data_IF_304783264252
#
_entry.id   IF_304783264252
#
_cell.length_a   1.000
_cell.length_b   1.000
_cell.length_c   1.000
_cell.angle_alpha   90.00
_cell.angle_beta   90.00
_cell.angle_gamma   90.00
#
_symmetry.space_group_name_H-M   'P 1'
#
loop_
_entity.id
_entity.type
_entity.pdbx_description
1 polymer ?
#
# COMPACT_ATOMS: atom_id res chain seq x y z
N UNK A 1 5.71 41.35 -7.49
CA UNK A 1 6.50 40.09 -7.04
C UNK A 1 5.92 38.84 -8.06
N UNK A 2 6.34 38.71 -9.19
CA UNK A 2 6.78 37.82 -9.69
C UNK A 2 6.81 35.60 -8.84
N UNK A 3 5.83 35.32 -8.28
CA UNK A 3 6.47 34.07 -7.85
C UNK A 3 6.88 33.41 -8.56
N UNK A 4 8.01 33.33 -8.85
CA UNK A 4 8.72 32.07 -10.02
C UNK A 4 8.54 30.16 -9.70
N UNK A 5 7.58 30.00 -10.25
CA UNK A 5 6.66 28.58 -9.56
C UNK A 5 7.43 27.65 -10.56
N UNK A 6 8.63 27.39 -10.10
CA UNK A 6 9.36 26.39 -10.62
C UNK A 6 8.44 25.21 -11.42
N UNK A 7 8.76 24.92 -12.53
CA UNK A 7 7.62 23.44 -12.57
C UNK A 7 8.50 22.06 -12.42
N UNK A 8 7.60 21.21 -11.61
CA UNK A 8 8.50 20.11 -10.94
C UNK A 8 8.04 19.27 -12.37
N UNK A 9 8.80 18.14 -12.32
CA UNK A 9 9.22 17.11 -13.70
C UNK A 9 9.35 15.96 -12.70
N UNK A 10 9.13 14.81 -13.57
CA UNK A 10 9.25 13.05 -13.06
C UNK A 10 10.42 12.64 -13.44
N UNK A 11 11.27 12.55 -12.22
CA UNK A 11 12.56 11.47 -12.52
C UNK A 11 12.61 10.11 -12.22
N UNK A 12 12.71 9.05 -12.77
CA UNK A 12 13.46 7.86 -12.39
C UNK A 12 15.14 8.08 -12.33
N UNK A 13 15.32 7.69 -10.62
CA UNK A 13 16.95 7.70 -10.40
C UNK A 13 17.22 6.47 -9.91
N UNK A 14 17.76 5.59 -10.62
CA UNK A 14 18.71 4.76 -10.31
C UNK A 14 19.71 4.95 -9.22
N UNK A 15 19.69 3.74 -8.51
CA UNK A 15 20.17 4.23 -6.94
C UNK A 15 21.24 2.91 -7.13
N UNK A 16 22.15 3.10 -6.60
CA UNK A 16 23.47 2.03 -6.36
C UNK A 16 23.62 1.40 -5.15
N UNK A 17 23.25 0.01 -5.04
CA UNK A 17 22.84 -0.49 -3.99
C UNK A 17 24.47 -0.55 -3.04
N UNK A 18 23.56 -0.50 -1.40
CA UNK A 18 24.79 -0.54 -0.14
C UNK A 18 26.16 -1.52 -0.20
N UNK A 19 27.09 -1.21 -0.74
CA UNK A 19 28.32 -2.06 -0.53
C UNK A 19 28.52 -2.92 -2.40
N UNK A 20 27.85 -2.75 -2.88
CA UNK A 20 27.80 -2.68 -4.73
C UNK A 20 29.39 -2.02 -5.16
N UNK A 21 29.91 -3.23 -5.28
CA UNK A 21 31.57 -2.98 -5.95
C UNK A 21 31.52 -2.22 -7.12
N UNK A 22 31.95 -1.29 -7.79
CA UNK A 22 31.96 -1.13 -8.91
C UNK A 22 31.69 -1.43 -10.21
N UNK A 23 32.37 -2.17 -10.21
CA UNK A 23 32.37 -3.64 -11.78
C UNK A 23 31.19 -3.99 -12.09
N UNK A 24 30.16 -4.37 -10.63
CA UNK A 24 29.42 -4.80 -10.99
C UNK A 24 28.32 -4.32 -10.58
N UNK A 25 28.25 -3.04 -10.67
CA UNK A 25 26.99 -1.76 -11.11
C UNK A 25 26.81 -1.35 -12.44
N UNK A 26 27.31 -1.84 -13.68
CA UNK A 26 26.75 -1.61 -14.82
C UNK A 26 26.16 -2.73 -14.80
N UNK A 27 26.88 -4.02 -14.84
CA UNK A 27 26.36 -5.03 -14.83
C UNK A 27 24.76 -5.32 -14.60
N UNK A 28 24.47 -4.85 -13.14
CA UNK A 28 23.19 -4.73 -12.36
C UNK A 28 22.51 -3.94 -12.96
N UNK A 29 22.71 -2.61 -13.58
CA UNK A 29 22.27 -1.63 -14.70
C UNK A 29 21.52 -2.25 -15.69
N UNK A 30 22.45 -2.94 -16.89
CA UNK A 30 22.09 -3.28 -17.63
C UNK A 30 20.96 -4.58 -17.63
N UNK A 31 20.97 -5.66 -16.07
CA UNK A 31 19.77 -6.58 -16.15
C UNK A 31 18.88 -5.76 -15.49
N UNK A 32 18.52 -4.24 -15.31
CA UNK A 32 17.27 -3.66 -14.44
C UNK A 32 17.41 -3.93 -12.90
N UNK A 33 18.18 -4.06 -12.16
CA UNK A 33 18.55 -5.09 -11.17
C UNK A 33 18.93 -3.85 -9.87
N UNK A 34 19.21 -2.41 -10.91
CA UNK A 34 19.20 -1.34 -9.73
C UNK A 34 17.90 -0.83 -8.83
N UNK A 35 18.04 -0.37 -7.63
CA UNK A 35 17.11 0.17 -6.85
C UNK A 35 16.82 1.41 -7.43
N UNK A 36 15.28 1.94 -7.59
CA UNK A 36 14.53 2.59 -8.94
C UNK A 36 14.15 3.25 -7.69
N UNK A 37 14.65 4.59 -7.57
CA UNK A 37 13.53 5.90 -6.89
C UNK A 37 12.58 6.68 -8.00
N UNK A 38 11.31 6.85 -7.91
CA UNK A 38 11.10 7.75 -8.30
C UNK A 38 10.41 8.82 -7.47
N UNK A 39 10.22 10.02 -8.38
CA UNK A 39 10.58 11.46 -7.43
C UNK A 39 9.53 12.40 -8.82
N UNK A 40 9.40 13.82 -7.87
CA UNK A 40 8.90 15.02 -9.19
C UNK A 40 10.07 15.92 -8.25
N UNK A 41 10.39 16.19 -9.42
CA UNK A 41 11.97 17.13 -8.97
C UNK A 41 12.23 18.44 -9.72
N UNK A 42 13.11 19.64 -9.62
CA UNK A 42 12.97 21.03 -10.11
C UNK A 42 13.91 20.40 -11.23
N UNK A 43 15.05 19.67 -11.38
CA UNK A 43 15.58 19.47 -12.16
C UNK A 43 16.37 17.98 -11.97
N UNK A 44 16.98 17.63 -12.80
CA UNK A 44 17.84 16.27 -12.49
C UNK A 44 19.00 15.92 -11.44
N UNK A 45 19.73 17.41 -11.16
CA UNK A 45 20.59 17.74 -10.27
C UNK A 45 19.65 17.37 -8.76
N UNK A 46 18.27 18.27 -8.52
CA UNK A 46 17.57 18.25 -7.86
C UNK A 46 16.94 16.92 -7.22
N UNK A 47 16.30 15.75 -8.45
CA UNK A 47 16.25 14.39 -8.23
C UNK A 47 17.61 13.85 -7.75
N UNK A 48 18.74 13.89 -7.95
CA UNK A 48 19.78 13.38 -7.37
C UNK A 48 20.27 13.56 -5.67
N UNK A 49 19.75 14.95 -5.61
CA UNK A 49 20.07 15.23 -4.13
C UNK A 49 19.22 14.85 -3.59
N UNK A 50 17.55 14.97 -4.19
CA UNK A 50 16.80 14.15 -3.00
C UNK A 50 16.76 12.99 -2.95
N UNK A 51 17.31 12.04 -4.08
CA UNK A 51 17.30 10.64 -3.96
C UNK A 51 18.42 10.26 -2.60
N UNK A 52 19.91 10.85 -2.80
CA UNK A 52 20.77 10.55 -2.08
C UNK A 52 20.65 10.95 -0.56
N UNK A 53 19.36 12.43 0.06
CA UNK A 53 19.58 12.72 0.78
C UNK A 53 18.45 11.65 1.59
N UNK A 54 17.57 10.60 1.36
CA UNK A 54 16.35 9.88 1.72
C UNK A 54 16.93 8.59 1.89
N UNK A 55 17.59 7.76 1.08
CA UNK A 55 18.12 6.66 0.37
C UNK A 55 19.35 6.25 1.10
N UNK A 56 20.20 7.62 1.18
CA UNK A 56 21.73 7.37 2.22
C UNK A 56 22.44 6.53 0.85
N UNK A 57 21.81 5.96 -0.38
CA UNK A 57 22.48 5.38 -1.86
C UNK A 57 23.14 6.09 -2.57
N UNK A 58 23.98 6.00 -3.14
CA UNK A 58 24.89 6.60 -4.39
C UNK A 58 23.76 6.94 -5.55
N UNK A 59 23.58 7.55 -6.10
CA UNK A 59 22.92 7.66 -7.63
C UNK A 59 24.00 7.43 -8.52
N UNK A 60 23.09 6.14 -9.65
CA UNK A 60 23.73 6.07 -10.80
C UNK A 60 23.64 6.97 -11.78
N UNK A 61 21.83 6.83 -11.99
CA UNK A 61 21.28 7.59 -13.53
C UNK A 61 20.23 8.00 -13.01
N UNK A 62 20.02 9.25 -13.71
CA UNK A 62 18.63 10.01 -13.51
C UNK A 62 18.28 10.43 -14.82
N UNK A 63 16.87 10.13 -14.64
CA UNK A 63 16.04 10.37 -15.98
C UNK A 63 14.65 10.82 -16.01
N UNK A 64 14.45 11.95 -16.74
CA UNK A 64 13.24 12.47 -17.20
C UNK A 64 12.51 11.75 -17.30
N UNK A 65 11.38 11.26 -16.67
CA UNK A 65 10.19 10.50 -17.39
C UNK A 65 8.89 11.65 -17.90
N UNK A 66 8.65 11.22 -19.22
CA UNK A 66 7.20 11.76 -19.43
C UNK A 66 5.76 11.27 -18.85
N UNK A 67 6.41 9.78 -18.99
CA UNK A 67 4.81 9.22 -18.25
C UNK A 67 5.86 7.86 -17.71
N UNK A 68 4.76 7.37 -16.82
CA UNK A 68 5.83 6.28 -16.16
C UNK A 68 4.93 4.89 -17.79
N UNK A 69 6.35 3.80 -17.64
CA UNK A 69 6.14 2.90 -18.77
C UNK A 69 5.15 2.08 -18.73
N UNK A 70 4.24 2.21 -19.63
CA UNK A 70 2.54 1.67 -19.77
C UNK A 70 2.91 0.27 -19.37
N UNK A 71 2.42 -0.28 -18.21
CA UNK A 71 2.18 -1.95 -17.69
C UNK A 71 1.67 -2.50 -19.23
N UNK A 72 2.32 -3.79 -19.12
CA UNK A 72 1.69 -4.98 -20.33
C UNK A 72 1.02 -5.36 -19.52
N UNK A 73 -0.69 -5.62 -19.33
CA UNK A 73 -0.87 -6.28 -18.26
C UNK A 73 -1.26 -7.80 -18.56
N UNK A 74 -0.34 -8.70 -17.21
CA UNK A 74 -0.29 -9.79 -17.59
C UNK A 74 -2.01 -10.83 -18.10
N UNK A 75 -1.33 -11.66 -19.11
CA UNK A 75 -2.77 -12.11 -19.82
C UNK A 75 -3.81 -12.84 -18.98
N UNK A 76 -3.60 -13.03 -17.74
CA UNK A 76 -4.04 -13.44 -16.70
C UNK A 76 -4.94 -12.80 -15.83
N UNK A 77 -4.90 -11.53 -15.60
CA UNK A 77 -5.28 -10.67 -14.84
C UNK A 77 -6.51 -9.74 -15.11
N UNK A 78 -7.05 -10.58 -16.64
CA UNK A 78 -8.36 -9.99 -17.16
C UNK A 78 -9.41 -10.78 -16.57
N UNK A 79 -9.23 -11.71 -15.42
CA UNK A 79 -10.33 -11.83 -15.18
C UNK A 79 -11.00 -11.19 -13.73
N UNK A 80 -11.97 -11.16 -13.94
CA UNK A 80 -12.63 -9.89 -12.70
C UNK A 80 -12.48 -10.83 -11.05
N UNK A 81 -12.18 -10.17 -10.69
CA UNK A 81 -12.06 -10.17 -8.90
C UNK A 81 -12.85 -9.67 -8.27
N UNK A 82 -14.09 -10.78 -7.94
CA UNK A 82 -15.13 -10.61 -7.21
C UNK A 82 -15.69 -10.94 -6.04
N UNK A 83 -14.33 -11.92 -5.45
CA UNK A 83 -14.10 -11.87 -4.61
C UNK A 83 -12.89 -11.62 -3.54
N UNK A 84 -12.67 -11.79 -1.62
CA UNK A 84 -11.25 -11.65 -1.38
C UNK A 84 -10.68 -12.76 -1.15
N UNK A 85 -11.34 -14.26 -1.88
CA UNK A 85 -10.48 -15.45 -1.65
C UNK A 85 -10.27 -15.71 -2.94
N UNK A 86 -10.68 -14.52 -3.94
CA UNK A 86 -9.88 -14.73 -5.16
C UNK A 86 -8.64 -13.53 -5.32
N UNK A 87 -8.62 -12.92 -4.67
CA UNK A 87 -7.44 -12.39 -4.61
C UNK A 87 -5.52 -12.51 -4.10
N UNK A 88 -6.37 -13.89 -3.47
CA UNK A 88 -4.75 -14.47 -3.61
C UNK A 88 -4.19 -15.53 -4.58
N UNK A 89 -5.82 -15.68 -5.48
CA UNK A 89 -5.68 -16.81 -7.07
C UNK A 89 -4.63 -15.89 -8.23
N UNK A 90 -5.25 -14.34 -7.60
CA UNK A 90 -4.70 -13.22 -8.77
C UNK A 90 -3.44 -12.97 -8.18
N UNK A 91 -2.99 -12.52 -7.01
CA UNK A 91 -1.73 -12.08 -6.73
C UNK A 91 -0.71 -13.44 -7.07
N UNK A 92 -0.85 -15.03 -6.64
CA UNK A 92 -0.09 -16.15 -7.61
C UNK A 92 -0.38 -15.92 -8.93
N UNK A 93 -1.12 -15.53 -9.45
CA UNK A 93 -0.66 -14.92 -11.05
C UNK A 93 -0.25 -14.69 -11.39
N UNK A 94 0.17 -13.07 -10.89
CA UNK A 94 1.30 -11.58 -11.17
C UNK A 94 2.40 -12.20 -10.97
N UNK A 95 3.43 -11.51 -12.32
CA UNK A 95 4.46 -11.50 -12.46
C UNK A 95 5.56 -10.62 -12.33
N UNK A 96 6.14 -10.43 -11.22
CA UNK A 96 6.77 -9.27 -10.83
C UNK A 96 7.68 -9.24 -11.86
N UNK A 97 8.12 -7.45 -12.72
CA UNK A 97 8.75 -7.39 -13.73
C UNK A 97 10.33 -7.02 -13.40
N UNK A 98 10.37 -7.69 -11.85
CA UNK A 98 12.08 -7.07 -10.95
C UNK A 98 12.14 -5.64 -10.80
N UNK A 99 11.30 -4.50 -11.21
CA UNK A 99 11.42 -3.17 -10.90
C UNK A 99 10.79 -3.21 -9.49
N UNK A 100 11.60 -2.41 -8.17
CA UNK A 100 11.31 -2.12 -7.31
C UNK A 100 10.53 -0.81 -7.13
N UNK A 101 9.17 -0.76 -6.49
CA UNK A 101 8.52 0.20 -6.59
C UNK A 101 7.82 0.45 -5.01
N UNK A 102 7.73 -1.01 -4.57
CA UNK A 102 6.90 -1.44 -3.07
C UNK A 102 7.29 -0.01 -2.03
N UNK A 103 8.70 0.25 -2.16
CA UNK A 103 9.40 1.34 -1.08
C UNK A 103 8.64 2.81 -1.42
N UNK A 104 8.45 3.11 -2.73
CA UNK A 104 8.68 4.07 -3.37
C UNK A 104 6.93 4.91 -3.90
N UNK A 105 6.27 3.74 -3.88
CA UNK A 105 4.94 4.21 -4.75
C UNK A 105 4.16 5.05 -3.97
N UNK A 106 3.61 5.21 -2.61
CA UNK A 106 3.22 6.14 -2.32
C UNK A 106 4.03 7.83 -1.89
N UNK A 107 5.32 7.75 -2.15
CA UNK A 107 5.52 9.55 -2.21
C UNK A 107 5.38 10.14 -3.87
N UNK A 108 5.45 8.72 -4.63
CA UNK A 108 5.09 8.99 -5.84
C UNK A 108 3.37 9.80 -5.97
N UNK A 109 2.52 8.90 -5.75
CA UNK A 109 1.54 9.10 -5.58
C UNK A 109 0.44 10.80 -4.83
N UNK A 110 1.53 10.55 -3.51
CA UNK A 110 0.40 11.81 -3.32
C UNK A 110 1.96 13.14 -3.37
N UNK A 111 2.64 12.73 -4.22
CA UNK A 111 3.87 14.33 -4.83
C UNK A 111 4.16 14.76 -3.64
N UNK A 112 4.39 13.83 -2.06
CA UNK A 112 5.04 14.08 -0.80
C UNK A 112 6.33 14.25 -0.83
N UNK A 113 7.30 15.12 -0.08
CA UNK A 113 8.30 15.25 -0.17
C UNK A 113 8.80 13.54 0.22
N UNK A 114 10.30 13.10 -0.26
CA UNK A 114 10.41 12.07 -0.05
C UNK A 114 10.69 11.90 1.50
N UNK A 115 10.39 11.20 2.31
CA UNK A 115 10.42 10.55 3.57
C UNK A 115 10.39 9.07 4.15
N UNK A 116 10.94 8.87 4.62
CA UNK A 116 11.00 7.40 5.45
C UNK A 116 10.06 6.74 5.68
N UNK A 117 9.38 7.34 6.47
CA UNK A 117 7.98 7.10 7.21
C UNK A 117 6.56 6.90 6.16
N UNK A 118 6.38 7.51 5.26
CA UNK A 118 5.54 7.06 4.02
C UNK A 118 6.21 6.25 3.28
N UNK A 119 7.04 6.30 3.36
CA UNK A 119 7.85 4.95 2.11
C UNK A 119 7.42 3.57 3.30
N UNK A 120 7.58 3.57 4.42
CA UNK A 120 7.64 2.34 5.38
C UNK A 120 6.05 1.88 5.25
N UNK A 121 5.28 3.12 5.64
CA UNK A 121 3.91 2.76 5.99
C UNK A 121 3.32 2.22 4.19
N UNK A 122 3.49 3.00 3.58
CA UNK A 122 2.69 2.50 2.15
C UNK A 122 3.63 1.32 1.60
N UNK A 123 4.86 0.76 2.09
CA UNK A 123 5.06 -0.83 2.31
C UNK A 123 4.20 -1.59 2.90
N UNK A 124 3.93 -1.28 4.21
CA UNK A 124 3.48 -2.35 5.29
C UNK A 124 1.94 -2.01 5.14
N UNK A 125 1.80 -1.01 4.53
CA UNK A 125 -0.30 -1.16 3.73
C UNK A 125 -0.22 -2.45 2.75
N UNK A 126 0.46 -1.84 1.58
CA UNK A 126 0.58 -3.45 0.41
C UNK A 126 0.94 -4.41 0.64
N UNK A 127 1.79 -4.67 1.97
CA UNK A 127 2.35 -6.40 2.60
C UNK A 127 0.68 -6.79 3.47
N UNK A 128 0.59 -5.83 3.88
CA UNK A 128 -1.03 -6.20 4.94
C UNK A 128 -1.60 -6.71 4.28
N UNK A 129 -2.04 -6.23 3.12
CA UNK A 129 -3.35 -6.74 2.02
C UNK A 129 -2.76 -7.98 1.39
N UNK A 130 -1.49 -8.47 1.06
CA UNK A 130 -1.12 -9.18 1.04
C UNK A 130 -1.40 -10.30 2.16
N UNK A 131 -0.45 -10.04 3.25
CA UNK A 131 -0.61 -10.96 4.29
C UNK A 131 -1.93 -11.41 4.73
N UNK A 132 -2.99 -10.42 4.80
CA UNK A 132 -4.33 -11.02 5.05
C UNK A 132 -5.20 -11.94 3.99
N UNK A 133 -4.57 -11.38 2.47
CA UNK A 133 -5.02 -12.64 1.31
C UNK A 133 -5.09 -13.81 1.68
N UNK A 134 -3.26 -14.16 1.71
CA UNK A 134 -2.60 -15.43 1.59
C UNK A 134 -3.03 -15.99 2.79
N UNK A 135 -2.37 -15.11 3.73
CA UNK A 135 -2.81 -15.85 5.58
C UNK A 135 -4.11 -14.97 6.49
N UNK A 136 -5.56 -15.48 6.14
CA UNK A 136 -6.56 -14.90 6.60
C UNK A 136 -6.57 -15.20 8.11
N UNK A 137 -6.95 -13.93 8.69
CA UNK A 137 -6.83 -13.63 9.94
C UNK A 137 -5.49 -13.58 10.90
N UNK A 138 -4.42 -13.36 9.76
CA UNK A 138 -3.13 -12.87 10.55
C UNK A 138 -3.20 -11.49 11.10
N UNK A 139 -2.38 -11.06 12.44
CA UNK A 139 -2.92 -10.11 13.54
C UNK A 139 -2.28 -9.03 12.61
N UNK A 140 -3.14 -7.59 12.11
CA UNK A 140 -2.31 -6.38 11.86
C UNK A 140 -2.95 -5.63 12.95
N UNK A 141 -1.93 -5.12 14.13
CA UNK A 141 -2.06 -4.06 15.27
C UNK A 141 -1.97 -2.82 14.79
N UNK A 142 -2.48 -2.00 13.64
CA UNK A 142 -2.46 -1.07 13.65
C UNK A 142 -3.47 -0.75 12.85
N UNK A 143 -3.59 0.83 12.51
CA UNK A 143 -4.62 0.84 11.61
C UNK A 143 -3.83 2.52 10.59
N UNK A 144 -3.76 2.04 9.62
CA UNK A 144 -3.69 3.20 8.89
C UNK A 144 -4.48 4.27 8.39
N UNK A 145 -4.15 5.66 8.89
CA UNK A 145 -5.22 6.58 8.37
C UNK A 145 -4.19 7.99 7.58
N UNK A 146 -4.98 8.12 6.74
CA UNK A 146 -4.98 9.03 5.67
C UNK A 146 -5.56 10.25 5.99
N UNK A 147 -4.81 11.43 6.06
CA UNK A 147 -5.17 12.69 6.98
C UNK A 147 -5.13 13.90 5.50
N UNK A 148 -5.92 14.60 5.52
CA UNK A 148 -5.72 15.64 4.27
C UNK A 148 -7.35 16.25 3.62
N UNK A 149 -7.24 17.31 3.00
CA UNK A 149 -8.17 18.14 2.56
C UNK A 149 -9.75 17.67 2.49
N UNK A 150 -10.41 17.77 2.52
CA UNK A 150 -12.12 16.92 1.41
C UNK A 150 -11.77 16.92 -0.15
N UNK A 151 -11.92 16.27 -0.56
CA UNK A 151 -12.04 15.83 -2.38
C UNK A 151 -10.51 15.55 -3.28
N UNK A 152 -10.02 15.83 -1.86
CA UNK A 152 -7.67 14.93 -2.29
C UNK A 152 -8.28 13.82 -2.83
N UNK A 153 -8.86 12.60 -2.60
CA UNK A 153 -8.84 11.95 -3.59
C UNK A 153 -8.57 10.50 -2.27
N UNK A 154 -8.40 10.45 -1.46
CA UNK A 154 -8.19 9.81 -0.51
C UNK A 154 -9.04 8.30 -0.30
N UNK A 155 -10.01 8.23 -0.21
CA UNK A 155 -10.58 7.10 -0.79
C UNK A 155 -11.09 6.79 -1.96
N UNK A 156 -10.54 7.73 -3.50
CA UNK A 156 -10.24 7.13 -4.58
C UNK A 156 -9.33 6.28 -4.64
N UNK A 157 -8.04 7.02 -3.94
CA UNK A 157 -6.81 5.88 -3.84
C UNK A 157 -6.64 4.52 -3.51
N UNK A 158 -7.94 4.57 -1.69
CA UNK A 158 -7.98 3.30 -1.52
C UNK A 158 -8.61 1.96 -2.29
N UNK A 159 -9.93 3.00 -2.76
CA UNK A 159 -10.35 2.60 -3.95
C UNK A 159 -9.68 1.75 -5.15
N UNK A 160 -8.73 2.70 -5.88
CA UNK A 160 -7.98 2.04 -7.10
C UNK A 160 -7.16 1.14 -6.50
N UNK A 161 -6.40 1.17 -5.07
CA UNK A 161 -5.78 -0.12 -4.49
C UNK A 161 -6.29 -1.18 -4.54
N UNK A 162 -7.19 -1.13 -3.44
CA UNK A 162 -8.51 -2.42 -3.63
C UNK A 162 -8.37 -2.90 -4.69
N UNK A 163 -9.52 -2.43 -5.79
CA UNK A 163 -10.26 -2.55 -6.93
C UNK A 163 -11.99 -2.16 -6.31
N UNK A 164 -12.57 -1.58 -7.17
CA UNK A 164 -13.42 -1.46 -7.17
C UNK A 164 -15.17 -2.21 -6.42
N UNK A 165 -14.63 -3.45 -6.88
CA UNK A 165 -15.63 -4.42 -6.65
C UNK A 165 -15.22 -4.66 -5.19
N UNK A 166 -13.77 -4.64 -4.85
CA UNK A 166 -13.43 -5.48 -3.64
C UNK A 166 -13.19 -4.34 -2.49
N UNK A 167 -13.51 -2.63 -2.44
CA UNK A 167 -13.71 -2.10 -1.61
C UNK A 167 -14.93 -1.27 -1.12
N UNK A 168 -14.95 -0.88 0.05
CA UNK A 168 -16.45 -0.67 1.13
C UNK A 168 -16.49 0.53 1.74
N UNK A 169 -16.61 1.61 1.81
CA UNK A 169 -16.82 2.63 2.68
C UNK A 169 -18.06 2.55 3.65
N UNK A 170 -19.20 2.08 3.56
CA UNK A 170 -20.44 1.55 4.14
C UNK A 170 -19.92 1.45 5.45
N UNK A 171 -20.83 2.47 6.59
CA UNK A 171 -20.32 2.41 8.04
C UNK A 171 -20.24 1.89 8.69
N UNK A 172 -18.97 1.42 9.10
CA UNK A 172 -18.98 0.02 10.24
C UNK A 172 -19.27 0.79 11.73
N UNK A 173 -20.17 1.46 11.78
CA UNK A 173 -20.29 2.18 13.33
C UNK A 173 -21.84 2.06 13.27
N UNK A 174 -22.31 1.53 14.47
CA UNK A 174 -21.65 0.40 15.40
C UNK A 174 -20.91 -0.75 15.32
N UNK A 175 -20.05 -0.80 15.71
CA UNK A 175 -18.83 -1.86 15.69
C UNK A 175 -19.67 -3.13 15.94
N UNK A 176 -19.95 -3.70 14.81
CA UNK A 176 -20.85 -4.90 15.11
C UNK A 176 -20.07 -6.47 14.19
N UNK A 177 -19.38 -7.29 15.07
CA UNK A 177 -18.63 -8.22 14.30
C UNK A 177 -19.20 -9.06 13.54
N UNK A 178 -20.84 -8.98 13.55
CA UNK A 178 -21.40 -9.87 12.69
C UNK A 178 -21.55 -9.19 10.64
N UNK A 179 -21.71 -7.69 11.28
CA UNK A 179 -22.28 -6.88 10.05
C UNK A 179 -20.64 -6.90 9.31
N UNK A 180 -19.54 -6.54 10.20
CA UNK A 180 -18.35 -6.73 9.65
C UNK A 180 -18.09 -8.05 9.03
N UNK A 181 -18.10 -8.94 9.56
CA UNK A 181 -18.31 -10.58 9.04
C UNK A 181 -18.98 -10.52 7.66
N UNK A 182 -19.86 -9.97 7.35
CA UNK A 182 -20.77 -10.30 6.20
C UNK A 182 -20.25 -9.50 5.15
N UNK A 183 -19.51 -8.09 5.79
CA UNK A 183 -18.81 -7.67 4.66
C UNK A 183 -17.10 -8.08 4.28
N UNK A 184 -16.32 -8.13 5.26
CA UNK A 184 -15.36 -9.25 5.12
C UNK A 184 -15.48 -10.06 4.30
N UNK A 185 -16.21 -11.03 3.87
CA UNK A 185 -16.44 -12.17 2.84
C UNK A 185 -16.47 -11.33 1.41
N UNK A 186 -17.32 -9.78 1.50
CA UNK A 186 -17.15 -9.35 0.08
C UNK A 186 -15.97 -8.33 -0.39
N UNK A 187 -15.55 -7.61 0.60
CA UNK A 187 -14.63 -7.01 0.27
C UNK A 187 -13.00 -7.39 1.15
N UNK A 188 -12.16 -6.60 0.16
CA UNK A 188 -10.25 -6.67 0.43
C UNK A 188 -10.06 -5.52 1.10
N UNK A 189 -10.77 -4.69 1.27
CA UNK A 189 -10.49 -3.42 2.13
C UNK A 189 -11.90 -2.92 2.16
N UNK A 190 -11.79 -2.46 3.87
CA UNK A 190 -12.38 -1.21 4.33
C UNK A 190 -12.14 0.07 4.79
N UNK A 191 -12.95 0.94 4.38
CA UNK A 191 -12.51 2.60 4.53
C UNK A 191 -13.42 2.56 5.90
N UNK A 192 -12.67 3.55 6.75
CA UNK A 192 -13.71 4.07 8.29
C UNK A 192 -13.26 5.16 7.86
N UNK A 193 -14.87 5.61 6.96
CA UNK A 193 -14.23 7.59 6.41
C UNK A 193 -14.77 8.72 8.13
N UNK A 194 -14.18 9.48 8.07
CA UNK A 194 -14.27 10.92 8.52
C UNK A 194 -13.96 10.47 10.31
N UNK A 195 -12.62 9.50 10.56
CA UNK A 195 -12.55 8.98 11.65
C UNK A 195 -12.45 10.39 12.88
N UNK A 196 -12.06 11.47 12.64
CA UNK A 196 -12.01 12.80 13.12
C UNK A 196 -13.80 12.61 13.77
N UNK A 197 -14.62 12.11 13.43
CA UNK A 197 -16.30 12.53 14.32
C UNK A 197 -16.38 11.38 15.39
N UNK A 198 -15.08 10.67 15.58
CA UNK A 198 -15.50 9.56 16.09
C UNK A 198 -15.23 10.07 18.21
N UNK A 199 -16.24 9.65 18.31
CA UNK A 199 -15.93 9.62 20.05
C UNK A 199 -14.89 9.43 20.93
N UNK A 200 -14.11 9.30 21.58
CA UNK A 200 -12.83 8.97 22.34
C UNK A 200 -13.41 7.60 23.14
N UNK A 201 -15.00 6.95 23.41
CA UNK A 201 -15.00 5.80 23.17
C UNK A 201 -15.10 4.76 22.04
N UNK A 202 -15.98 5.82 21.23
CA UNK A 202 -15.79 4.87 19.96
C UNK A 202 -14.75 4.40 19.02
N UNK A 203 -13.08 5.47 19.58
CA UNK A 203 -11.91 5.06 19.02
C UNK A 203 -11.36 3.81 20.14
N UNK A 204 -11.74 3.79 20.92
CA UNK A 204 -11.05 2.54 22.30
C UNK A 204 -11.83 1.56 21.75
N UNK A 205 -13.06 1.95 21.22
CA UNK A 205 -13.73 0.58 21.18
C UNK A 205 -13.48 -0.10 19.38
N UNK A 206 -12.91 0.67 18.45
CA UNK A 206 -12.15 0.29 17.67
C UNK A 206 -10.80 -0.36 17.62
N UNK A 207 -9.79 0.47 18.67
CA UNK A 207 -8.79 -0.28 19.00
C UNK A 207 -9.12 -1.64 19.25
N UNK A 208 -10.22 -1.66 20.11
CA UNK A 208 -10.42 -3.26 20.55
C UNK A 208 -10.95 -4.03 19.77
N UNK A 209 -12.00 -3.92 18.46
CA UNK A 209 -11.75 -4.10 17.55
C UNK A 209 -11.09 -4.78 16.68
N UNK A 210 -9.58 -4.21 16.30
CA UNK A 210 -8.90 -4.03 15.33
C UNK A 210 -7.70 -5.30 15.51
N UNK A 211 -7.32 -5.33 17.06
CA UNK A 211 -6.76 -5.96 17.89
C UNK A 211 -7.37 -7.25 17.89
N UNK A 212 -8.35 -7.75 18.14
CA UNK A 212 -9.32 -8.85 18.15
C UNK A 212 -8.54 -10.22 17.39
N UNK A 213 -8.39 -9.65 16.13
CA UNK A 213 -7.65 -9.61 14.41
C UNK A 213 -8.49 -11.05 14.00
N UNK A 214 -9.54 -11.73 14.86
CA UNK A 214 -10.09 -12.88 14.42
C UNK A 214 -11.80 -12.42 15.45
N UNK A 215 -12.24 -12.66 14.52
CA UNK A 215 -14.04 -12.64 14.79
C UNK A 215 -14.55 -14.45 15.13
N UNK A 216 -15.05 -14.17 16.56
CA UNK A 216 -16.47 -15.27 16.76
C UNK A 216 -17.63 -14.14 16.03
N UNK A 217 -18.65 -15.08 15.56
CA UNK A 217 -19.84 -14.79 15.43
C UNK A 217 -20.75 -15.69 14.89
N UNK A 218 -22.22 -15.65 15.76
CA UNK A 218 -23.18 -16.82 15.58
C UNK A 218 -24.10 -16.42 14.58
N UNK A 219 -24.12 -16.90 13.35
CA UNK A 219 -24.88 -17.05 11.88
C UNK A 219 -26.35 -17.20 12.84
N UNK A 220 -27.54 -16.31 12.40
CA UNK A 220 -28.86 -16.37 12.64
C UNK A 220 -29.08 -18.08 12.29
N UNK A 221 -29.84 -18.39 13.34
CA UNK A 221 -30.49 -20.16 13.04
C UNK A 221 -29.00 -21.13 13.31
N UNK A 222 -27.83 -20.85 13.38
CA UNK A 222 -26.86 -21.92 13.83
C UNK A 222 -27.03 -21.68 15.43
N UNK A 223 -26.59 -23.17 15.86
CA UNK A 223 -26.32 -23.68 17.35
C UNK A 223 -24.83 -23.62 17.49
N UNK A 224 -23.88 -23.39 16.24
CA UNK A 224 -22.75 -23.31 16.61
C UNK A 224 -21.71 -21.67 16.27
N UNK A 225 -21.34 -21.47 17.23
CA UNK A 225 -20.42 -20.57 17.28
C UNK A 225 -19.64 -20.41 16.21
N UNK A 226 -19.30 -19.62 14.81
CA UNK A 226 -18.46 -19.62 13.76
C UNK A 226 -17.40 -18.64 14.15
N UNK A 227 -16.01 -18.86 13.98
CA UNK A 227 -14.91 -17.93 13.65
C UNK A 227 -14.79 -17.47 12.41
N UNK A 228 -14.10 -16.37 12.24
CA UNK A 228 -14.45 -15.66 11.13
C UNK A 228 -13.13 -15.11 10.93
N UNK A 229 -11.90 -15.78 10.18
CA UNK A 229 -10.64 -15.23 9.30
C UNK A 229 -10.53 -14.13 8.43
N UNK A 230 -10.69 -13.08 8.77
CA UNK A 230 -10.63 -11.99 7.65
C UNK A 230 -9.53 -12.09 6.66
N UNK A 231 -9.78 -11.86 5.62
CA UNK A 231 -8.76 -11.76 4.54
C UNK A 231 -8.92 -9.95 4.30
N UNK A 232 -9.63 -9.56 4.80
CA UNK A 232 -9.72 -7.56 4.44
C UNK A 232 -8.91 -6.87 4.93
N UNK A 233 -8.39 -5.91 5.05
CA UNK A 233 -7.63 -4.98 6.12
C UNK A 233 -8.74 -3.53 5.91
N UNK A 234 -8.52 -3.06 7.32
CA UNK A 234 -9.02 -2.26 7.56
C UNK A 234 -7.94 -0.45 7.49
N UNK A 235 -8.08 0.44 7.05
CA UNK A 235 -8.09 1.81 6.93
C UNK A 235 -8.61 2.92 7.01
N UNK A 236 -8.19 3.76 7.41
CA UNK A 236 -9.42 4.98 7.94
C UNK A 236 -9.01 5.79 6.84
N UNK A 237 -9.79 7.23 6.95
CA UNK A 237 -9.06 8.01 6.00
C UNK A 237 -9.96 9.36 7.21
N UNK A 238 -9.60 10.58 7.00
CA UNK A 238 -9.97 11.86 7.84
C UNK A 238 -9.29 12.97 7.66
N UNK A 239 -10.32 14.61 7.73
CA UNK A 239 -9.53 15.61 7.31
C UNK A 239 -8.35 15.85 7.79
N UNK A 240 -8.95 16.58 9.65
CA UNK A 240 -7.54 16.24 10.50
C UNK A 240 -7.64 15.47 11.49
N UNK A 241 -6.60 14.14 11.82
CA UNK A 241 -6.64 13.18 12.66
C UNK A 241 -5.02 13.39 13.35
N UNK A 242 -5.11 14.13 14.72
CA UNK A 242 -3.27 13.83 15.38
C UNK A 242 -3.74 12.60 15.79
N UNK A 243 -3.32 11.53 15.33
CA UNK A 243 -2.39 10.31 16.03
C UNK A 243 -1.77 10.92 17.01
N UNK A 244 -2.38 11.01 17.96
CA UNK A 244 -1.40 11.12 19.20
C UNK A 244 -0.09 10.51 19.64
N UNK A 245 0.37 10.35 20.87
CA UNK A 245 1.57 9.52 21.21
C UNK A 245 1.34 7.78 20.68
N UNK A 246 0.02 7.44 20.52
CA UNK A 246 -0.49 6.06 20.07
C UNK A 246 0.32 5.36 18.53
N UNK A 247 1.00 4.99 18.94
CA UNK A 247 1.81 3.92 17.45
C UNK A 247 0.64 3.02 16.70
N UNK A 248 -0.50 3.05 17.60
CA UNK A 248 -1.66 2.16 16.50
C UNK A 248 -2.13 2.84 15.25
N UNK A 249 -2.33 4.00 15.51
CA UNK A 249 -2.75 4.75 14.46
C UNK A 249 -1.43 5.04 13.76
N UNK A 250 -1.38 5.22 12.41
CA UNK A 250 -0.22 5.54 11.65
C UNK A 250 -0.91 6.34 10.44
N UNK A 251 -0.04 7.43 10.62
CA UNK A 251 -1.18 9.04 9.82
C UNK A 251 0.17 8.79 8.80
N UNK A 252 -1.05 9.17 7.53
CA UNK A 252 -0.13 9.47 5.95
C UNK A 252 -1.06 10.75 6.03
N UNK A 253 -0.03 12.10 5.84
CA UNK A 253 -0.41 13.22 5.20
C UNK A 253 -1.39 13.36 3.53
N UNK A 254 -2.25 13.27 2.85
CA UNK A 254 -2.18 13.49 1.56
C UNK A 254 -2.04 14.64 1.27
N UNK A 255 -1.53 15.20 0.69
CA UNK A 255 -2.10 16.95 0.02
C UNK A 255 -2.79 17.02 -0.73
N UNK A 256 -2.95 18.25 -1.53
CA UNK A 256 -4.37 18.74 -1.96
C UNK A 256 -4.02 18.19 -3.50
N UNK A 257 -3.65 16.75 -4.04
CA UNK A 257 -4.02 16.28 -4.63
C UNK A 257 -3.30 14.90 -5.41
N UNK A 258 -3.79 13.60 -5.09
CA UNK A 258 -3.34 12.40 -5.13
C UNK A 258 -3.31 11.59 -6.85
N UNK A 259 -2.27 11.57 -7.50
CA UNK A 259 -2.47 11.00 -8.73
C UNK A 259 -2.81 9.73 -9.09
N UNK A 260 -4.27 9.50 -9.36
CA UNK A 260 -4.68 8.18 -9.36
C UNK A 260 -4.53 7.31 -10.33
N UNK A 261 -3.59 8.10 -11.52
CA UNK A 261 -3.52 7.74 -12.64
C UNK A 261 -2.29 6.70 -12.65
N UNK A 262 -1.10 7.51 -11.96
CA UNK A 262 0.40 6.72 -11.80
C UNK A 262 -0.21 5.27 -10.68
N UNK A 263 -0.94 5.77 -9.58
CA UNK A 263 -1.31 4.53 -9.23
C UNK A 263 -1.82 2.90 -9.41
N UNK A 264 -3.06 3.32 -10.07
CA UNK A 264 -3.76 2.45 -11.21
C UNK A 264 -2.16 1.91 -12.54
N UNK A 265 -1.37 2.60 -12.86
CA UNK A 265 -0.79 2.38 -13.58
C UNK A 265 0.54 1.18 -13.33
N UNK A 266 0.48 1.50 -12.01
CA UNK A 266 1.72 0.62 -11.29
C UNK A 266 0.54 -0.66 -10.21
N UNK A 267 -0.34 -0.30 -10.11
CA UNK A 267 -1.13 -1.33 -8.95
C UNK A 267 -0.83 -2.96 -9.27
N UNK A 268 -0.66 -3.38 -10.52
CA UNK A 268 -0.29 -5.15 -10.50
C UNK A 268 0.78 -5.32 -10.10
N UNK A 269 2.28 -4.48 -10.49
CA UNK A 269 3.18 -4.74 -10.49
C UNK A 269 3.67 -4.54 -8.93
N UNK A 270 3.04 -3.70 -8.51
CA UNK A 270 3.49 -3.33 -6.96
C UNK A 270 2.70 -4.38 -6.13
N UNK A 271 1.47 -5.11 -6.51
CA UNK A 271 1.09 -6.19 -5.79
C UNK A 271 2.05 -7.37 -6.13
N UNK A 272 2.54 -7.73 -7.36
CA UNK A 272 3.55 -8.25 -7.66
C UNK A 272 4.96 -8.42 -7.19
N UNK A 273 5.76 -7.37 -6.89
CA UNK A 273 6.71 -7.19 -6.25
C UNK A 273 6.33 -7.30 -4.62
N UNK A 274 5.16 -7.09 -3.60
CA UNK A 274 5.05 -7.40 -2.55
C UNK A 274 4.68 -8.98 -2.54
N UNK A 275 4.29 -9.43 -3.28
CA UNK A 275 3.67 -11.09 -3.70
C UNK A 275 5.16 -12.17 -3.48
N UNK A 276 5.97 -11.56 -4.56
CA UNK A 276 7.29 -11.87 -4.29
C UNK A 276 8.18 -11.63 -2.83
N UNK A 277 8.22 -10.74 -2.35
CA UNK A 277 8.34 -10.15 -0.91
C UNK A 277 8.20 -11.29 0.20
N UNK A 278 6.62 -11.80 0.07
CA UNK A 278 6.38 -12.42 0.79
C UNK A 278 6.62 -14.04 0.21
N UNK A 279 6.78 -14.24 -0.41
CA UNK A 279 7.46 -15.44 -0.44
C UNK A 279 8.56 -15.96 -0.39
N UNK A 280 9.34 -14.64 -0.60
CA UNK A 280 10.85 -14.52 0.19
C UNK A 280 10.86 -14.59 1.33
N UNK A 281 9.92 -13.87 2.21
CA UNK A 281 9.99 -14.02 3.87
C UNK A 281 9.33 -15.21 4.01
N UNK A 282 8.59 -16.39 3.71
CA UNK A 282 8.48 -17.39 3.56
C UNK A 282 9.61 -18.23 3.73
N UNK A 283 9.64 -19.32 4.99
CA UNK A 283 10.82 -20.21 5.52
C UNK A 283 10.64 -21.23 4.52
N UNK A 284 11.54 -21.48 3.46
CA UNK A 284 11.63 -22.18 2.67
C UNK A 284 11.51 -23.68 3.30
N UNK A 285 10.45 -24.28 3.29
CA UNK A 285 9.76 -25.63 4.12
C UNK A 285 10.36 -26.54 2.65
N UNK A 286 12.16 -26.58 2.76
CA UNK A 286 12.11 -28.09 2.06
C UNK A 286 12.20 -28.81 3.70
N UNK A 287 11.61 -30.07 3.40
CA UNK A 287 11.85 -30.78 4.07
C UNK A 287 10.51 -30.73 5.12
N UNK A 288 9.63 -32.14 4.48
CA UNK A 288 8.90 -32.98 4.67
C UNK A 288 8.34 -33.38 4.03
N UNK A 289 8.78 -34.60 3.33
CA UNK A 289 8.51 -36.09 2.67
C UNK A 289 9.26 -36.82 3.18
N UNK A 290 9.15 -37.39 3.95
CA UNK A 290 9.58 -38.78 4.29
C UNK A 290 8.04 -39.57 5.38
#
# INVERSE_FOLDING_TARGET
MDTNITPLHRYRVHLIPTGAEPANVEELARAGMLDTLHLKASSSDDAARQARQVTDKRVHSVERIEAWPAHQPSPQADKPINHPTDTAAWLQSLQWDGVPRLDNWLIGALDSPCDAETCGLGKQWIMDMVHRALLPGCKIDHLLVITGQPGAGKSRLIETIAGADLYDNTPLYPLNPREYARQTHKHWMHEIADLEAFSTREIVALKSFIRAGIFGFRAAYSTNDQTIHPASVLIATAHDFSAGEHRFFREIHAPNHIDLQFVQSIREQLFAEAYAAFVAEAPHTDEVAA
#
